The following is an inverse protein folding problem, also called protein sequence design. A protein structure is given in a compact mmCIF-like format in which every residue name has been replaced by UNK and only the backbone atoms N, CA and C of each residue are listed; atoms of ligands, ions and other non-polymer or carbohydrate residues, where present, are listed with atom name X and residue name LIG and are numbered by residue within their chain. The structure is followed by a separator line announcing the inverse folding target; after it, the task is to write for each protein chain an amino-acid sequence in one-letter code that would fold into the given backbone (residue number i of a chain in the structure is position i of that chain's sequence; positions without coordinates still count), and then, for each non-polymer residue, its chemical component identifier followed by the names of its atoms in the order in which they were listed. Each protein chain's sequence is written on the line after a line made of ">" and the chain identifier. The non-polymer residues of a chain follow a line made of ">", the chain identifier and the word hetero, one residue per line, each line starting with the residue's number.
data_IF_119143344107
#
_entry.id   IF_119143344107
#
_cell.length_a   1.000
_cell.length_b   1.000
_cell.length_c   1.000
_cell.angle_alpha   90.00
_cell.angle_beta   90.00
_cell.angle_gamma   90.00
#
_symmetry.space_group_name_H-M   'P 1'
#
loop_
_entity.id
_entity.type
_entity.pdbx_description
1 polymer ?
#
# COMPACT_ATOMS: atom_id res chain seq x y z
N UNK A 1 46.76 -28.83 -32.72
CA UNK A 1 47.86 -29.63 -31.89
C UNK A 1 46.55 -30.19 -30.78
N UNK A 2 45.94 -31.14 -30.49
CA UNK A 2 45.64 -31.72 -29.12
C UNK A 2 45.14 -30.37 -28.87
N UNK A 3 43.69 -31.36 -27.55
CA UNK A 3 43.12 -32.52 -27.97
C UNK A 3 42.28 -32.46 -26.69
N UNK A 4 40.99 -32.75 -27.19
CA UNK A 4 39.88 -33.31 -26.28
C UNK A 4 39.65 -33.51 -24.43
N UNK A 5 38.65 -33.10 -24.13
CA UNK A 5 37.97 -34.20 -23.20
C UNK A 5 36.58 -33.73 -22.83
N UNK A 6 35.77 -34.53 -23.30
CA UNK A 6 34.13 -34.47 -22.70
C UNK A 6 34.55 -35.07 -21.76
N UNK A 7 33.82 -35.01 -20.81
CA UNK A 7 33.29 -36.08 -19.90
C UNK A 7 31.72 -35.38 -19.15
N UNK A 8 30.59 -36.63 -19.70
CA UNK A 8 29.18 -36.34 -19.46
C UNK A 8 29.76 -37.03 -18.10
N UNK A 9 28.73 -36.68 -16.54
CA UNK A 9 28.95 -37.49 -15.43
C UNK A 9 27.18 -37.08 -16.10
N UNK A 10 26.27 -38.68 -15.47
CA UNK A 10 24.91 -38.97 -15.55
C UNK A 10 24.40 -38.54 -14.29
N UNK A 11 23.33 -38.15 -14.42
CA UNK A 11 21.79 -38.16 -13.76
C UNK A 11 21.98 -39.39 -12.79
N UNK A 12 21.74 -39.15 -11.52
CA UNK A 12 21.23 -39.55 -10.41
C UNK A 12 19.74 -38.98 -10.41
N UNK A 13 18.43 -39.16 -10.59
CA UNK A 13 17.29 -39.18 -10.50
C UNK A 13 17.18 -39.87 -9.27
N UNK A 14 17.10 -38.78 -7.93
CA UNK A 14 15.74 -39.15 -6.45
C UNK A 14 14.99 -38.92 -6.62
N UNK A 15 13.94 -39.34 -6.94
CA UNK A 15 12.56 -39.13 -5.87
C UNK A 15 12.65 -38.98 -5.27
N UNK A 16 12.70 -38.24 -4.85
CA UNK A 16 11.65 -37.72 -3.16
C UNK A 16 10.71 -37.14 -3.31
N UNK A 17 9.53 -37.92 -3.08
CA UNK A 17 8.44 -37.68 -2.85
C UNK A 17 8.18 -36.73 -1.69
N UNK A 18 7.94 -35.48 -1.93
CA UNK A 18 7.33 -34.82 -0.45
C UNK A 18 6.22 -35.22 0.14
N UNK A 19 5.94 -36.55 1.04
CA UNK A 19 4.75 -36.55 1.59
C UNK A 19 4.37 -35.50 2.28
N UNK A 20 3.56 -34.72 1.79
CA UNK A 20 2.80 -33.44 3.04
C UNK A 20 2.72 -34.86 4.23
N UNK A 21 3.12 -34.25 5.47
CA UNK A 21 2.60 -35.13 6.82
C UNK A 21 1.20 -33.85 6.84
N UNK A 22 0.28 -34.70 6.37
CA UNK A 22 -0.85 -34.12 7.17
C UNK A 22 -0.68 -34.55 8.69
N UNK A 23 -0.67 -33.40 9.72
CA UNK A 23 -0.75 -33.97 10.93
C UNK A 23 -2.45 -34.64 11.45
N UNK A 24 -2.18 -35.14 11.66
CA UNK A 24 -3.75 -36.04 11.48
C UNK A 24 -2.99 -35.97 13.31
N UNK A 25 -3.37 -35.81 13.99
CA UNK A 25 -3.25 -35.21 15.24
C UNK A 25 -4.55 -36.46 15.68
N UNK A 26 -4.14 -37.42 16.15
CA UNK A 26 -4.87 -38.82 16.53
C UNK A 26 -6.04 -38.78 17.37
N UNK A 27 -7.19 -38.67 16.96
CA UNK A 27 -8.04 -39.63 17.32
C UNK A 27 -8.18 -40.30 18.42
N UNK A 28 -8.11 -40.25 19.75
CA UNK A 28 -7.94 -41.35 20.11
C UNK A 28 -9.09 -42.29 20.24
N UNK A 29 -8.55 -43.56 20.54
CA UNK A 29 -9.78 -44.97 20.31
C UNK A 29 -10.74 -44.17 21.23
N UNK A 30 -12.21 -43.83 20.82
CA UNK A 30 -13.04 -43.78 22.45
C UNK A 30 -13.18 -45.36 22.75
N UNK A 31 -13.21 -45.90 23.72
CA UNK A 31 -13.47 -46.66 24.52
C UNK A 31 -15.00 -47.08 24.76
N UNK A 32 -15.26 -48.02 23.58
CA UNK A 32 -16.70 -48.35 23.77
C UNK A 32 -16.99 -49.31 24.79
N UNK A 33 -17.60 -48.88 25.89
CA UNK A 33 -18.24 -49.68 27.03
C UNK A 33 -19.34 -48.67 27.60
N UNK A 34 -19.97 -48.62 27.48
CA UNK A 34 -21.67 -48.48 27.79
C UNK A 34 -22.59 -47.84 26.60
N UNK A 35 -23.20 -49.30 26.84
CA UNK A 35 -24.77 -49.56 26.24
C UNK A 35 -25.85 -48.02 26.69
N UNK A 36 -26.15 -47.47 26.15
CA UNK A 36 -27.28 -46.58 26.82
C UNK A 36 -28.26 -47.29 25.44
N UNK A 37 -29.38 -47.91 25.56
CA UNK A 37 -30.25 -47.77 24.36
C UNK A 37 -30.98 -46.81 23.84
N UNK A 38 -30.85 -45.43 23.61
CA UNK A 38 -31.32 -44.02 23.78
C UNK A 38 -30.43 -43.14 23.18
N UNK A 39 -29.19 -43.46 22.54
CA UNK A 39 -28.70 -42.49 22.03
C UNK A 39 -28.85 -41.38 21.34
N UNK A 40 -29.48 -40.23 21.69
CA UNK A 40 -29.63 -38.97 21.19
C UNK A 40 -27.81 -38.35 21.03
N UNK A 41 -27.42 -38.94 19.98
CA UNK A 41 -26.03 -38.22 19.87
C UNK A 41 -26.38 -36.53 19.21
N UNK A 42 -25.65 -36.02 20.23
CA UNK A 42 -25.78 -34.34 20.62
C UNK A 42 -24.61 -34.19 19.80
N UNK A 43 -25.09 -34.27 18.15
CA UNK A 43 -24.31 -33.48 17.27
C UNK A 43 -23.14 -32.23 17.29
N UNK A 44 -24.17 -31.45 17.94
CA UNK A 44 -23.29 -30.15 18.86
C UNK A 44 -22.18 -30.10 19.27
N UNK A 45 -22.01 -31.24 19.97
CA UNK A 45 -20.78 -30.86 20.95
C UNK A 45 -19.26 -31.43 19.66
N UNK A 46 -19.69 -32.36 18.47
CA UNK A 46 -18.12 -32.14 17.97
C UNK A 46 -18.05 -31.34 16.99
N UNK A 47 -18.63 -30.22 16.27
CA UNK A 47 -18.26 -29.12 15.71
C UNK A 47 -18.39 -27.66 15.91
N UNK A 48 -17.70 -27.94 17.64
CA UNK A 48 -16.92 -26.44 17.78
C UNK A 48 -15.73 -25.97 17.14
N UNK A 49 -16.17 -25.53 16.07
CA UNK A 49 -14.72 -25.29 15.44
C UNK A 49 -15.12 -23.63 15.64
N UNK A 50 -13.13 -23.40 16.16
CA UNK A 50 -13.49 -22.02 16.73
C UNK A 50 -13.60 -20.51 15.71
N UNK A 51 -14.61 -19.91 15.86
CA UNK A 51 -14.70 -19.25 14.63
C UNK A 51 -13.53 -18.41 14.32
N UNK A 52 -13.24 -18.54 12.99
CA UNK A 52 -11.87 -17.32 12.73
C UNK A 52 -12.17 -16.19 13.62
N UNK A 53 -11.02 -15.77 14.44
CA UNK A 53 -10.79 -14.82 14.96
C UNK A 53 -11.16 -13.77 13.56
N UNK A 54 -11.84 -12.45 13.60
CA UNK A 54 -11.43 -11.41 12.87
C UNK A 54 -10.20 -10.92 12.60
N UNK A 55 -10.20 -10.64 11.47
CA UNK A 55 -8.43 -10.03 11.20
C UNK A 55 -8.41 -8.23 11.68
N UNK A 56 -7.07 -8.43 12.34
CA UNK A 56 -6.99 -7.14 12.91
C UNK A 56 -6.90 -6.21 11.91
N UNK A 57 -6.73 -4.77 12.34
CA UNK A 57 -7.29 -3.24 11.78
C UNK A 57 -5.80 -2.40 11.71
N UNK A 58 -4.86 -2.55 11.12
CA UNK A 58 -3.95 -1.28 11.27
C UNK A 58 -4.31 0.14 10.89
N UNK A 59 -4.10 0.79 11.27
CA UNK A 59 -4.10 2.45 11.24
C UNK A 59 -3.20 3.46 10.61
N UNK A 60 -3.07 4.15 9.96
CA UNK A 60 -1.68 5.04 9.73
C UNK A 60 -2.16 6.57 9.28
N UNK A 61 -2.09 7.48 10.06
CA UNK A 61 -2.08 8.94 9.85
C UNK A 61 -1.48 9.32 8.83
N UNK A 62 -1.74 10.63 8.14
CA UNK A 62 -0.94 11.09 6.89
C UNK A 62 0.01 12.40 7.22
N UNK A 63 0.92 12.90 6.69
CA UNK A 63 1.37 13.89 7.03
C UNK A 63 0.83 15.54 8.19
N UNK A 64 1.87 16.02 9.10
CA UNK A 64 2.05 16.92 9.60
C UNK A 64 0.65 16.40 10.45
N UNK A 65 0.57 15.36 10.71
CA UNK A 65 -0.58 14.43 11.72
C UNK A 65 -0.07 13.77 12.71
N UNK A 66 -1.02 13.12 13.96
CA UNK A 66 -0.47 12.27 14.31
C UNK A 66 -1.65 11.07 14.86
N UNK A 67 -1.55 9.86 15.44
CA UNK A 67 -2.65 8.79 16.12
C UNK A 67 -4.00 9.80 16.58
N UNK A 68 -3.34 11.22 17.87
CA UNK A 68 -4.77 11.28 18.44
C UNK A 68 -5.66 12.07 17.39
N UNK A 69 -4.91 12.32 15.85
CA UNK A 69 -6.08 12.66 14.87
C UNK A 69 -6.74 11.41 14.44
N UNK A 70 -6.73 10.15 14.16
CA UNK A 70 -7.28 9.29 14.01
C UNK A 70 -8.18 8.90 15.14
N UNK A 71 -7.97 9.09 16.47
CA UNK A 71 -8.96 8.35 17.72
C UNK A 71 -10.50 8.33 17.79
N UNK A 72 -11.02 9.48 16.84
CA UNK A 72 -12.68 9.51 16.30
C UNK A 72 -12.87 7.99 15.25
N UNK A 73 -12.10 7.80 14.40
CA UNK A 73 -12.32 6.62 13.38
C UNK A 73 -11.73 5.05 14.39
N UNK A 74 -10.48 5.17 14.74
CA UNK A 74 -10.49 4.24 15.99
C UNK A 74 -11.91 3.78 16.95
N UNK A 75 -12.56 4.62 17.35
CA UNK A 75 -13.81 4.36 18.23
C UNK A 75 -14.98 4.13 17.22
N UNK A 76 -14.92 4.71 16.10
CA UNK A 76 -16.22 4.36 15.46
C UNK A 76 -15.34 2.98 14.92
N UNK A 77 -14.53 2.44 14.36
CA UNK A 77 -14.37 0.45 13.78
C UNK A 77 -14.81 0.25 14.91
N UNK A 78 -14.20 0.38 16.16
CA UNK A 78 -14.07 -0.21 17.71
C UNK A 78 -15.64 -0.85 17.43
N UNK A 79 -17.01 0.11 17.53
CA UNK A 79 -18.00 0.16 17.98
C UNK A 79 -18.91 -0.69 16.82
N UNK A 80 -18.16 -0.85 15.66
CA UNK A 80 -18.97 -1.20 14.38
C UNK A 80 -18.45 -2.95 14.25
N UNK A 81 -17.42 -2.97 14.78
CA UNK A 81 -16.41 -4.43 13.96
C UNK A 81 -16.22 -4.32 14.91
N UNK A 82 -15.79 -6.09 15.31
CA UNK A 82 -15.07 -7.13 16.38
C UNK A 82 -13.70 -7.06 16.55
N UNK A 83 -13.38 -6.47 15.26
CA UNK A 83 -11.60 -6.35 14.90
C UNK A 83 -10.69 -5.86 15.78
N UNK A 84 -9.55 -6.23 16.13
CA UNK A 84 -8.68 -5.54 17.02
C UNK A 84 -8.55 -4.32 16.44
N UNK A 85 -8.21 -2.81 16.46
CA UNK A 85 -7.57 -2.02 15.67
C UNK A 85 -6.45 -1.38 16.41
N UNK A 86 -5.12 -0.88 15.43
CA UNK A 86 -3.67 -0.65 16.03
C UNK A 86 -3.82 0.71 15.26
N UNK A 87 -3.90 1.59 15.92
CA UNK A 87 -3.33 3.25 15.62
C UNK A 87 -2.18 3.44 15.69
N UNK A 88 -0.96 3.29 14.72
CA UNK A 88 0.45 3.44 14.58
C UNK A 88 0.80 4.78 14.71
N UNK A 89 1.52 4.72 15.04
CA UNK A 89 2.73 5.93 15.50
C UNK A 89 3.69 6.11 15.35
N UNK A 90 4.61 6.65 13.74
CA UNK A 90 5.81 6.60 13.42
C UNK A 90 7.07 8.08 14.48
N UNK A 91 7.66 7.68 15.08
CA UNK A 91 8.43 8.28 15.63
C UNK A 91 7.73 9.45 16.75
N UNK A 92 8.19 10.90 16.32
CA UNK A 92 7.49 11.77 17.03
C UNK A 92 6.49 12.36 16.22
N UNK A 93 5.15 11.38 15.45
CA UNK A 93 4.22 11.55 15.03
C UNK A 93 4.40 12.73 13.82
N UNK A 94 3.48 14.17 14.53
CA UNK A 94 3.15 15.48 13.44
C UNK A 94 4.50 16.02 12.80
N UNK A 95 5.38 16.01 14.07
CA UNK A 95 7.30 16.25 13.49
C UNK A 95 7.83 15.51 12.87
N UNK A 96 7.55 13.88 13.07
CA UNK A 96 8.21 13.05 12.10
C UNK A 96 7.52 12.52 10.50
N UNK A 97 6.28 13.05 10.54
CA UNK A 97 5.24 13.09 9.26
C UNK A 97 5.85 14.05 8.47
N UNK A 98 6.22 15.09 8.50
CA UNK A 98 6.63 16.14 7.73
C UNK A 98 8.27 16.22 7.39
N UNK A 99 9.10 16.08 8.74
CA UNK A 99 10.64 16.33 8.66
C UNK A 99 11.67 15.05 8.63
N UNK A 100 10.91 13.98 8.02
CA UNK A 100 11.60 13.02 8.14
C UNK A 100 11.59 12.26 6.61
N UNK A 101 12.52 11.58 5.74
CA UNK A 101 11.73 11.23 4.22
C UNK A 101 11.04 10.16 4.65
N UNK A 102 10.09 9.76 3.08
CA UNK A 102 9.42 8.40 3.14
C UNK A 102 9.92 7.18 3.62
N UNK A 103 11.39 7.01 3.12
CA UNK A 103 12.21 6.03 3.26
C UNK A 103 12.36 5.67 5.03
N UNK A 104 13.14 6.56 5.42
CA UNK A 104 12.95 6.53 6.98
C UNK A 104 11.67 6.25 7.51
N UNK A 105 10.79 7.27 7.18
CA UNK A 105 9.09 6.59 8.06
C UNK A 105 8.92 5.23 7.32
N UNK A 106 8.97 4.55 6.45
CA UNK A 106 8.92 2.81 5.75
C UNK A 106 9.04 2.31 6.83
N UNK A 107 10.58 2.22 6.86
CA UNK A 107 11.44 1.41 7.73
C UNK A 107 11.16 1.51 9.24
N UNK A 108 10.64 2.32 10.30
CA UNK A 108 9.93 3.05 11.53
C UNK A 108 8.65 1.93 11.58
N UNK A 109 7.74 2.17 10.35
CA UNK A 109 6.56 1.62 10.28
C UNK A 109 6.86 -0.10 10.12
N UNK A 110 7.91 -0.51 9.26
CA UNK A 110 7.68 -1.82 9.40
C UNK A 110 8.40 -2.16 10.76
N UNK A 111 8.89 -2.00 11.45
CA UNK A 111 9.48 -2.50 12.74
C UNK A 111 8.15 -2.31 13.87
N UNK A 112 7.64 -0.85 13.90
CA UNK A 112 6.75 -1.01 14.50
C UNK A 112 5.41 -2.40 14.31
N UNK A 113 5.06 -2.54 13.11
CA UNK A 113 4.43 -3.51 12.81
C UNK A 113 4.69 -4.73 13.27
N UNK A 114 5.65 -5.42 12.46
CA UNK A 114 6.72 -6.33 13.08
C UNK A 114 7.55 -6.55 14.86
N UNK A 115 6.57 -5.42 15.94
CA UNK A 115 6.87 -5.75 17.32
C UNK A 115 5.35 -5.83 17.73
N UNK A 116 4.08 -5.77 16.77
CA UNK A 116 2.99 -6.95 17.47
C UNK A 116 2.54 -7.73 16.40
N UNK A 117 2.73 -8.96 17.31
CA UNK A 117 2.64 -10.44 17.23
C UNK A 117 1.13 -10.64 16.45
N UNK A 118 0.07 -10.31 17.08
CA UNK A 118 -0.69 -10.12 16.36
C UNK A 118 -1.50 -10.22 15.19
N UNK A 119 -0.68 -9.43 14.62
CA UNK A 119 -0.70 -9.16 12.74
C UNK A 119 0.37 -10.19 11.99
N UNK A 120 0.68 -11.48 12.91
CA UNK A 120 1.33 -12.14 12.15
C UNK A 120 0.84 -13.05 11.08
N UNK A 121 -0.14 -13.01 11.39
CA UNK A 121 -1.30 -14.42 10.34
C UNK A 121 -1.76 -13.37 9.62
N UNK A 122 -1.83 -11.84 9.47
CA UNK A 122 -2.10 -10.97 8.66
C UNK A 122 -3.21 -10.37 8.89
N UNK A 123 -3.39 -9.06 8.76
CA UNK A 123 -4.20 -7.68 8.70
C UNK A 123 -4.63 -7.14 7.03
N UNK A 124 -5.48 -6.45 7.88
CA UNK A 124 -6.08 -4.99 7.10
C UNK A 124 -5.54 -3.53 7.10
N UNK A 125 -4.81 -2.93 6.39
CA UNK A 125 -4.67 -1.72 6.56
C UNK A 125 -5.19 -0.50 5.71
N UNK A 126 -5.22 0.40 6.43
CA UNK A 126 -6.09 2.02 5.81
C UNK A 126 -5.06 2.66 6.31
N UNK A 127 -4.68 3.23 5.71
CA UNK A 127 -4.05 4.60 5.38
C UNK A 127 -4.43 5.91 4.61
N UNK A 128 -4.42 6.58 5.33
CA UNK A 128 -4.69 8.13 5.12
C UNK A 128 -3.66 8.43 4.57
N UNK A 129 -4.23 9.60 3.11
CA UNK A 129 -3.10 10.81 2.77
C UNK A 129 -1.61 10.43 2.73
N UNK A 130 -0.77 10.91 3.06
CA UNK A 130 0.75 10.18 3.12
C UNK A 130 0.91 9.14 3.94
N UNK A 131 -0.34 8.73 4.72
CA UNK A 131 -0.55 7.28 5.54
C UNK A 131 -0.58 5.93 4.07
N UNK A 132 -1.23 6.47 3.65
CA UNK A 132 -1.82 5.07 2.21
C UNK A 132 -0.54 4.60 1.27
N UNK A 133 0.61 5.82 1.09
CA UNK A 133 1.66 5.55 0.55
C UNK A 133 2.93 5.19 1.06
N UNK A 134 2.90 4.88 2.84
CA UNK A 134 3.41 4.15 3.37
C UNK A 134 2.91 3.14 3.18
N UNK A 135 1.44 2.83 3.74
CA UNK A 135 0.67 1.05 3.78
C UNK A 135 1.19 0.66 2.32
N UNK A 136 1.36 1.10 1.59
CA UNK A 136 1.41 0.55 0.27
C UNK A 136 2.94 0.43 0.21
N UNK A 137 3.84 1.35 0.34
CA UNK A 137 5.30 0.83 0.75
C UNK A 137 5.28 -0.10 1.80
N UNK A 138 4.97 -0.20 2.53
CA UNK A 138 4.70 -1.66 4.04
C UNK A 138 4.77 -2.84 2.87
N UNK A 139 3.50 -2.89 1.85
CA UNK A 139 3.27 -4.29 1.08
C UNK A 139 4.11 -4.53 0.15
N UNK A 140 4.77 -3.58 -0.67
CA UNK A 140 5.84 -3.94 -1.59
C UNK A 140 7.65 -4.10 -0.84
N UNK A 141 7.66 -3.42 0.48
CA UNK A 141 9.13 -4.20 0.68
C UNK A 141 9.15 -4.76 2.17
N UNK A 142 8.00 -4.70 3.26
CA UNK A 142 8.32 -5.40 4.20
C UNK A 142 7.20 -6.65 4.36
N UNK A 143 6.02 -6.70 3.88
CA UNK A 143 5.30 -7.49 3.80
C UNK A 143 5.31 -9.04 4.57
N UNK A 144 6.57 -9.11 5.59
CA UNK A 144 6.69 -10.40 6.61
C UNK A 144 5.21 -10.28 7.07
N UNK A 145 4.59 -9.82 8.08
CA UNK A 145 2.92 -9.73 7.74
C UNK A 145 2.14 -9.24 7.23
N UNK A 146 1.68 -10.21 6.55
CA UNK A 146 1.02 -9.71 5.43
C UNK A 146 -0.49 -8.86 5.37
N UNK A 147 -0.52 -8.31 4.77
CA UNK A 147 -1.74 -7.48 4.23
C UNK A 147 -2.49 -8.04 3.35
N UNK A 148 -3.77 -8.20 4.06
CA UNK A 148 -4.65 -9.33 3.14
C UNK A 148 -5.94 -8.05 2.42
N UNK A 149 -5.95 -6.80 2.97
CA UNK A 149 -6.63 -5.72 2.02
C UNK A 149 -5.82 -4.69 2.13
N UNK A 150 -5.31 -4.01 1.69
CA UNK A 150 -4.82 -2.29 1.52
C UNK A 150 -6.05 -1.43 1.30
N UNK A 151 -6.46 -0.39 2.15
CA UNK A 151 -7.53 0.23 2.10
C UNK A 151 -6.80 1.84 2.14
N UNK A 152 -6.79 2.66 1.21
CA UNK A 152 -6.41 4.08 1.36
C UNK A 152 -7.09 4.89 0.62
N UNK A 153 -7.58 5.93 1.38
CA UNK A 153 -8.11 6.84 2.04
C UNK A 153 -7.37 8.56 1.34
N UNK A 154 -7.82 8.68 0.21
CA UNK A 154 -6.72 10.16 0.14
C UNK A 154 -5.55 9.68 -0.34
N UNK A 155 -4.85 9.10 -0.65
CA UNK A 155 -3.98 9.09 -0.80
C UNK A 155 -3.38 9.61 -2.04
N UNK A 156 -2.15 10.18 -2.02
CA UNK A 156 -1.60 10.68 -3.35
C UNK A 156 -0.82 9.74 -4.36
N UNK A 157 -1.88 8.73 -4.52
CA UNK A 157 -0.27 7.28 -5.27
C UNK A 157 0.09 7.55 -6.73
N UNK A 158 -0.52 8.93 -7.27
CA UNK A 158 0.52 9.20 -8.59
C UNK A 158 1.48 10.67 -8.06
N UNK A 159 1.29 11.08 -6.53
CA UNK A 159 1.73 12.22 -6.24
C UNK A 159 1.18 13.37 -6.25
N UNK A 160 1.44 14.66 -6.07
CA UNK A 160 1.47 15.90 -5.74
C UNK A 160 1.77 16.87 -6.52
N UNK A 161 1.23 17.97 -7.08
CA UNK A 161 1.62 19.06 -8.01
C UNK A 161 0.71 20.45 -7.73
N UNK A 162 1.49 21.28 -7.67
CA UNK A 162 0.47 22.76 -7.58
C UNK A 162 0.06 22.84 -6.08
N UNK A 163 0.41 22.42 -5.21
CA UNK A 163 0.13 22.41 -3.81
C UNK A 163 0.49 23.90 -3.38
N UNK A 164 -0.13 25.00 -2.58
CA UNK A 164 0.39 26.13 -2.25
C UNK A 164 1.18 26.79 -1.92
N UNK A 165 2.12 27.64 -2.76
CA UNK A 165 3.37 28.04 -2.86
C UNK A 165 4.26 28.75 -1.99
N UNK A 166 3.13 29.49 -1.13
CA UNK A 166 2.99 30.33 -0.06
C UNK A 166 4.56 29.96 1.00
N UNK A 167 4.78 28.45 0.97
CA UNK A 167 5.71 28.02 2.50
C UNK A 167 6.94 27.34 1.88
N UNK A 168 6.98 26.61 0.74
CA UNK A 168 7.93 25.89 0.37
C UNK A 168 8.70 26.13 -0.83
N UNK A 169 9.81 26.79 -1.23
CA UNK A 169 10.29 26.92 -2.37
C UNK A 169 10.36 25.23 -3.72
N UNK A 170 9.70 25.60 -4.43
CA UNK A 170 9.28 24.19 -5.10
C UNK A 170 10.39 23.79 -6.25
N UNK A 171 11.07 25.12 -6.64
CA UNK A 171 11.71 24.58 -7.38
C UNK A 171 13.39 24.55 -6.94
N UNK A 172 13.17 24.26 -5.84
CA UNK A 172 14.14 23.20 -4.91
C UNK A 172 14.20 21.54 -4.39
N UNK A 173 12.82 21.52 -4.80
CA UNK A 173 11.85 19.87 -4.41
C UNK A 173 12.91 18.72 -4.94
N UNK A 174 13.56 18.94 -6.19
CA UNK A 174 14.61 17.86 -6.43
C UNK A 174 16.25 17.77 -5.95
N UNK A 175 16.64 18.89 -4.82
CA UNK A 175 17.61 18.92 -4.37
C UNK A 175 18.35 17.64 -3.39
N UNK A 176 19.31 17.56 -2.93
CA UNK A 176 19.41 16.86 -2.06
C UNK A 176 19.13 17.26 -0.64
N UNK A 177 18.96 18.88 -0.25
CA UNK A 177 18.54 19.09 0.98
C UNK A 177 17.21 18.90 1.45
N UNK A 178 16.19 18.74 0.07
CA UNK A 178 14.91 19.27 0.16
C UNK A 178 13.90 16.92 0.49
N UNK A 179 14.84 16.65 -0.52
CA UNK A 179 14.97 15.28 -0.76
C UNK A 179 15.51 14.24 0.59
N UNK A 180 16.40 15.00 1.33
CA UNK A 180 16.81 14.36 2.74
C UNK A 180 15.99 15.03 3.74
N UNK A 181 14.94 15.87 3.96
CA UNK A 181 14.55 16.27 5.03
C UNK A 181 13.12 16.29 4.96
N UNK A 182 12.34 16.77 4.05
CA UNK A 182 10.51 16.89 3.55
C UNK A 182 9.94 15.41 3.33
N UNK A 183 9.08 14.86 3.47
CA UNK A 183 8.45 13.94 3.79
C UNK A 183 8.08 14.25 2.16
N UNK A 184 7.43 14.97 2.14
CA UNK A 184 6.86 15.27 0.79
C UNK A 184 7.10 15.37 -0.93
N UNK A 185 8.66 15.57 -0.54
CA UNK A 185 9.61 16.14 -1.35
C UNK A 185 9.48 14.82 -1.93
N UNK A 186 9.74 13.42 -1.32
CA UNK A 186 9.56 11.97 -2.29
C UNK A 186 8.68 11.64 -2.60
N UNK A 187 7.29 12.17 -3.05
CA UNK A 187 6.25 11.93 -3.61
C UNK A 187 5.47 13.38 -4.53
N UNK A 188 6.47 14.57 -4.65
CA UNK A 188 6.12 15.36 -5.68
C UNK A 188 6.65 14.94 -6.95
N UNK A 189 5.40 14.97 -7.88
CA UNK A 189 5.12 14.36 -9.22
C UNK A 189 5.63 16.19 -9.98
N UNK A 190 6.48 16.68 -10.77
CA UNK A 190 6.25 18.26 -11.42
C UNK A 190 6.35 17.49 -13.07
N UNK A 191 4.81 17.63 -13.77
CA UNK A 191 4.54 17.40 -15.04
C UNK A 191 5.25 18.33 -16.12
N UNK A 192 6.53 19.43 -15.53
CA UNK A 192 7.21 20.02 -16.26
C UNK A 192 8.74 19.94 -15.99
N UNK A 193 8.82 18.71 -15.24
CA UNK A 193 10.28 18.71 -14.90
C UNK A 193 10.54 16.92 -14.67
N UNK A 194 9.51 16.30 -15.44
CA UNK A 194 9.34 14.69 -15.21
C UNK A 194 11.26 13.96 -15.08
N UNK A 195 12.05 14.54 -16.31
CA UNK A 195 13.04 13.68 -15.65
C UNK A 195 13.88 14.20 -14.64
N UNK A 196 13.83 15.36 -13.76
CA UNK A 196 14.00 16.00 -12.36
C UNK A 196 13.42 14.78 -11.62
N UNK A 197 11.80 14.82 -11.97
CA UNK A 197 11.36 14.22 -10.65
C UNK A 197 11.87 12.24 -10.97
N UNK A 198 12.05 11.65 -11.80
CA UNK A 198 12.73 10.53 -12.05
C UNK A 198 14.26 10.26 -11.67
N UNK A 199 14.92 11.38 -11.70
CA UNK A 199 16.24 11.27 -11.46
C UNK A 199 16.25 11.17 -10.11
N UNK A 200 15.71 12.31 -9.12
CA UNK A 200 15.89 13.01 -8.08
C UNK A 200 14.66 12.84 -6.95
N UNK A 201 14.40 12.24 -7.56
CA UNK A 201 12.70 12.01 -6.24
C UNK A 201 13.21 10.79 -5.67
N UNK A 202 13.49 10.55 -4.25
CA UNK A 202 13.89 9.60 -3.82
C UNK A 202 13.18 8.30 -3.34
N UNK A 203 11.20 8.14 -3.00
CA UNK A 203 11.09 7.76 -3.04
C UNK A 203 9.90 7.10 -4.31
N UNK A 204 9.13 8.09 -4.58
CA UNK A 204 7.68 7.84 -5.46
C UNK A 204 8.08 6.82 -6.60
N UNK A 205 8.94 7.28 -7.52
CA UNK A 205 9.52 6.73 -8.85
C UNK A 205 9.72 5.08 -8.34
N UNK A 206 10.23 4.64 -7.62
CA UNK A 206 10.95 3.55 -6.60
C UNK A 206 9.20 3.09 -6.67
N UNK A 207 8.81 3.65 -5.63
CA UNK A 207 7.53 2.85 -5.36
C UNK A 207 6.44 2.53 -6.68
N UNK A 208 6.28 3.50 -7.43
CA UNK A 208 5.20 3.16 -8.40
C UNK A 208 6.26 2.50 -9.84
N UNK A 209 7.51 1.77 -9.58
CA UNK A 209 8.71 1.11 -10.27
C UNK A 209 8.22 2.11 -11.73
N UNK A 210 8.49 3.36 -11.59
CA UNK A 210 9.05 4.02 -12.84
C UNK A 210 10.37 4.53 -12.79
N UNK A 211 11.23 4.67 -12.46
CA UNK A 211 12.38 4.84 -12.58
C UNK A 211 12.86 4.25 -13.10
N UNK A 212 14.08 4.82 -14.15
CA UNK A 212 14.67 3.38 -15.67
C UNK A 212 16.32 3.07 -14.77
N UNK A 213 16.30 3.59 -13.31
CA UNK A 213 17.57 3.18 -13.13
C UNK A 213 17.38 2.02 -11.88
N UNK A 214 17.47 -0.11 -12.42
CA UNK A 214 17.32 -0.44 -11.44
C UNK A 214 17.99 -1.21 -10.92
N UNK A 215 19.61 -0.39 -10.42
CA UNK A 215 20.31 -0.30 -9.33
C UNK A 215 19.93 0.69 -8.29
N UNK A 216 19.44 1.76 -8.68
CA UNK A 216 18.87 2.03 -7.30
C UNK A 216 17.69 1.66 -6.84
N UNK A 217 16.96 0.94 -7.12
CA UNK A 217 15.85 -0.07 -6.90
C UNK A 217 16.57 -0.69 -5.20
N UNK A 218 17.54 -1.85 -6.00
CA UNK A 218 18.74 -2.57 -4.45
C UNK A 218 19.06 -1.41 -3.53
N UNK A 219 19.83 -0.22 -4.11
CA UNK A 219 20.24 0.55 -3.05
C UNK A 219 19.40 1.23 -1.81
N UNK A 220 18.07 1.16 -2.21
CA UNK A 220 16.81 1.99 -1.40
C UNK A 220 16.02 0.89 -1.10
N UNK A 221 16.57 -0.83 -1.16
CA UNK A 221 15.80 -2.03 -0.69
C UNK A 221 14.11 -1.95 -0.86
N UNK A 222 14.33 -1.30 -2.72
CA UNK A 222 12.93 -2.05 -3.36
C UNK A 222 14.06 -3.02 -4.53
N UNK A 223 12.73 -3.54 -5.22
CA UNK A 223 13.33 -4.39 -6.12
C UNK A 223 11.63 -4.36 -6.87
N UNK A 224 12.17 -4.26 -8.59
CA UNK A 224 11.26 -4.14 -8.72
C UNK A 224 9.72 -4.80 -9.09
N UNK A 225 10.45 -6.75 -9.36
CA UNK A 225 9.45 -7.34 -9.84
C UNK A 225 8.76 -8.09 -8.24
N UNK A 226 9.71 -8.16 -7.10
CA UNK A 226 9.47 -8.04 -5.59
C UNK A 226 8.01 -6.91 -5.44
N UNK A 227 8.21 -5.53 -5.90
CA UNK A 227 7.61 -4.79 -5.52
C UNK A 227 5.84 -5.39 -6.25
N UNK A 228 5.59 -5.26 -7.50
CA UNK A 228 4.74 -6.21 -8.27
C UNK A 228 4.10 -7.15 -7.79
N UNK A 229 4.80 -8.33 -7.28
CA UNK A 229 4.10 -9.39 -6.60
C UNK A 229 4.00 -9.22 -5.39
N UNK A 230 4.31 -8.69 -4.83
CA UNK A 230 3.46 -8.03 -3.44
C UNK A 230 2.24 -7.29 -3.58
N UNK A 231 2.06 -6.43 -4.23
CA UNK A 231 1.02 -5.83 -4.72
C UNK A 231 -0.30 -6.81 -5.18
N UNK A 232 0.21 -7.60 -6.11
CA UNK A 232 -0.87 -8.99 -6.99
C UNK A 232 -0.71 -10.09 -5.75
N UNK A 233 -0.38 -9.85 -4.07
CA UNK A 233 -0.44 -11.03 -3.54
C UNK A 233 -1.62 -10.11 -2.71
N UNK A 234 -2.64 -9.07 -2.48
CA UNK A 234 -3.28 -8.05 -1.99
C UNK A 234 -4.25 -9.12 -2.21
N UNK A 235 -5.73 -9.72 -1.39
CA UNK A 235 -6.84 -9.64 -1.54
C UNK A 235 -7.97 -8.83 -2.30
N UNK A 236 -7.65 -7.48 -1.19
CA UNK A 236 -8.20 -6.45 -2.47
C UNK A 236 -7.33 -4.99 -1.98
N UNK A 237 -6.93 -4.52 -3.35
CA UNK A 237 -6.26 -3.01 -3.19
C UNK A 237 -7.73 -1.70 -3.24
N UNK A 238 -7.86 -1.10 -2.30
CA UNK A 238 -9.12 -0.01 -2.41
C UNK A 238 -8.17 1.40 -2.41
N UNK A 239 -8.89 2.25 -3.35
CA UNK A 239 -8.94 2.95 -3.13
C UNK A 239 -10.06 4.14 -3.00
N UNK A 240 -9.84 4.67 -1.89
CA UNK A 240 -11.31 5.75 -1.69
C UNK A 240 -10.21 7.21 -2.05
N UNK A 241 -10.86 7.36 -2.99
CA UNK A 241 -10.51 9.46 -3.23
C UNK A 241 -11.76 9.86 -2.98
N UNK A 242 -11.98 11.11 -3.28
CA UNK A 242 -13.09 12.19 -3.67
C UNK A 242 -12.37 13.43 -4.06
N UNK A 243 -13.46 14.24 -4.89
CA UNK A 243 -13.48 14.86 -5.72
C UNK A 243 -13.34 16.29 -5.29
N UNK A 244 -13.68 16.17 -3.74
CA UNK A 244 -13.66 17.44 -3.25
C UNK A 244 -12.75 17.12 -2.21
N UNK A 245 -10.84 16.55 -2.73
CA UNK A 245 -10.20 16.54 -2.06
C UNK A 245 -9.61 18.26 -2.59
N UNK A 246 -9.22 18.97 -1.10
CA UNK A 246 -8.81 20.12 -1.02
C UNK A 246 -7.52 20.30 -0.37
N UNK A 247 -6.89 19.14 -0.75
CA UNK A 247 -4.99 18.84 -0.21
C UNK A 247 -4.36 18.29 -1.00
N UNK A 248 -5.02 17.19 -1.94
CA UNK A 248 -4.43 16.37 -2.95
C UNK A 248 -4.33 17.16 -4.56
N UNK A 249 -3.06 17.40 -4.86
CA UNK A 249 -3.54 17.70 -6.30
C UNK A 249 -2.42 17.33 -7.38
N UNK A 250 -3.13 16.58 -8.10
CA UNK A 250 -4.72 16.16 -8.55
C UNK A 250 -5.43 15.48 -7.26
N UNK A 251 -6.96 15.50 -7.38
CA UNK A 251 -7.40 14.81 -6.20
C UNK A 251 -7.73 12.99 -6.93
N UNK A 252 -7.58 13.18 -8.57
CA UNK A 252 -7.72 12.16 -8.68
C UNK A 252 -5.90 10.93 -8.61
N UNK A 253 -4.94 11.65 -8.30
CA UNK A 253 -3.74 10.69 -7.94
C UNK A 253 -4.11 10.22 -6.68
N UNK A 254 -5.63 9.62 -6.14
CA UNK A 254 -6.02 9.07 -5.18
C UNK A 254 -6.36 7.58 -5.97
N UNK A 255 -6.59 7.77 -7.31
CA UNK A 255 -6.82 6.74 -8.17
C UNK A 255 -5.71 6.03 -9.04
N UNK A 256 -4.17 6.83 -8.79
CA UNK A 256 -3.36 6.65 -10.49
C UNK A 256 -3.74 7.62 -11.23
N UNK A 257 -4.62 8.53 -11.13
CA UNK A 257 -4.87 9.79 -12.51
C UNK A 257 -3.85 11.15 -12.17
N UNK A 258 -3.01 11.39 -12.81
CA UNK A 258 -2.03 12.07 -12.58
C UNK A 258 -2.25 13.28 -14.10
N UNK A 259 -1.48 14.05 -13.66
CA UNK A 259 -1.43 15.32 -14.93
C UNK A 259 -0.40 14.99 -15.93
N UNK A 260 -0.90 14.91 -17.01
CA UNK A 260 0.06 14.46 -18.46
C UNK A 260 1.30 15.32 -18.68
N UNK A 261 2.11 14.53 -19.07
CA UNK A 261 3.78 15.06 -18.85
C UNK A 261 3.80 16.10 -20.15
N UNK A 262 3.94 17.53 -19.26
CA UNK A 262 3.43 18.77 -20.81
C UNK A 262 5.03 18.86 -20.88
N UNK A 263 6.11 18.77 -20.12
CA UNK A 263 7.98 19.14 -20.07
C UNK A 263 8.62 17.60 -19.80
N UNK A 264 9.17 17.54 -20.60
CA UNK A 264 10.59 16.30 -19.58
C UNK A 264 11.19 16.89 -18.80
N UNK A 265 11.92 18.40 -19.49
CA UNK A 265 12.42 19.82 -18.51
C UNK A 265 12.30 20.66 -18.74
N UNK A 266 12.31 21.53 -17.96
CA UNK A 266 11.97 23.30 -18.37
C UNK A 266 12.36 23.54 -19.46
N UNK A 267 14.11 23.21 -20.18
CA UNK A 267 14.80 23.67 -21.29
C UNK A 267 14.63 23.15 -22.87
N UNK A 268 13.17 22.34 -22.71
CA UNK A 268 12.50 21.94 -23.65
C UNK A 268 12.28 22.93 -24.05
N UNK A 269 12.50 23.49 -25.66
CA UNK A 269 11.45 24.42 -26.00
C UNK A 269 10.31 24.60 -26.09
N UNK A 270 9.66 25.15 -26.06
CA UNK A 270 8.47 25.42 -26.30
C UNK A 270 7.81 25.25 -24.19
N UNK A 271 8.68 24.71 -23.77
CA UNK A 271 7.75 24.54 -22.30
C UNK A 271 7.13 25.70 -21.26
N UNK A 272 8.30 26.69 -22.00
CA UNK A 272 8.23 27.96 -21.11
C UNK A 272 6.67 28.87 -21.64
N UNK A 273 6.55 28.15 -22.37
CA UNK A 273 5.31 29.12 -23.22
C UNK A 273 3.99 28.20 -23.12
N UNK A 274 3.86 26.83 -22.47
CA UNK A 274 3.28 25.82 -22.23
C UNK A 274 2.79 26.32 -20.60
N UNK A 275 3.67 26.56 -19.90
CA UNK A 275 3.65 26.83 -18.50
C UNK A 275 2.41 27.96 -18.09
N UNK A 276 3.21 29.07 -19.43
CA UNK A 276 1.95 30.00 -19.00
C UNK A 276 0.79 30.18 -19.14
N UNK A 277 0.12 29.64 -20.26
CA UNK A 277 -1.05 29.28 -20.77
C UNK A 277 -1.77 28.43 -20.81
N UNK A 278 -1.38 26.90 -20.05
CA UNK A 278 -1.68 25.51 -20.08
C UNK A 278 -2.68 25.05 -18.99
N UNK A 279 -3.84 25.30 -18.83
CA UNK A 279 -4.67 24.28 -17.88
C UNK A 279 -4.36 22.87 -18.24
N UNK A 280 -3.46 22.09 -16.49
CA UNK A 280 -2.91 20.92 -16.84
C UNK A 280 -4.32 19.74 -16.65
N UNK A 281 -4.51 19.20 -17.70
CA UNK A 281 -4.82 18.08 -17.75
C UNK A 281 -4.76 17.10 -17.17
N UNK A 282 -5.70 16.12 -16.52
CA UNK A 282 -5.39 14.98 -15.99
C UNK A 282 -5.64 14.01 -16.72
N UNK A 283 -4.45 13.04 -16.92
CA UNK A 283 -5.14 11.48 -17.92
C UNK A 283 -5.70 9.99 -17.52
N UNK A 284 -6.61 10.08 -17.89
CA UNK A 284 -7.51 8.68 -17.26
C UNK A 284 -6.48 7.63 -16.82
N UNK A 285 -7.19 6.74 -15.80
CA UNK A 285 -6.01 5.72 -14.90
C UNK A 285 -5.89 4.51 -16.20
N UNK A 286 -6.99 4.25 -17.09
CA UNK A 286 -6.81 3.29 -17.96
C UNK A 286 -5.90 3.75 -19.49
N UNK A 287 -5.61 5.07 -19.68
CA UNK A 287 -4.48 5.59 -20.51
C UNK A 287 -3.04 5.60 -19.89
N UNK A 288 -3.15 5.64 -18.43
CA UNK A 288 -1.86 5.96 -17.28
C UNK A 288 -0.51 5.03 -17.73
N UNK A 289 0.46 5.26 -17.60
CA UNK A 289 1.73 4.22 -17.85
C UNK A 289 1.21 3.22 -16.42
N UNK A 290 0.86 3.15 -15.69
CA UNK A 290 0.80 2.62 -14.30
C UNK A 290 -0.15 1.28 -15.01
N UNK A 291 -1.62 1.74 -15.34
CA UNK A 291 -2.63 0.30 -16.39
C UNK A 291 -1.82 0.09 -17.54
N UNK A 292 -1.13 0.84 -18.71
CA UNK A 292 -0.85 0.31 -19.98
C UNK A 292 0.18 -0.83 -19.87
N UNK A 293 1.22 -0.34 -18.97
CA UNK A 293 2.57 -1.35 -18.80
C UNK A 293 2.67 -1.84 -17.18
N UNK A 294 1.46 -1.98 -16.88
CA UNK A 294 1.13 -2.76 -15.74
C UNK A 294 2.17 -2.83 -14.73
N UNK A 295 3.07 -2.07 -14.39
CA UNK A 295 4.41 -1.56 -13.48
C UNK A 295 3.97 -2.33 -12.63
N UNK A 296 3.18 -2.38 -11.57
CA UNK A 296 2.52 -2.32 -9.98
C UNK A 296 1.78 -3.73 -10.49
N UNK A 297 1.25 -3.97 -11.34
CA UNK A 297 -0.20 -5.20 -11.51
C UNK A 297 -1.22 -4.40 -11.32
N UNK A 298 -1.50 -3.41 -11.24
CA UNK A 298 -3.21 -2.86 -11.13
C UNK A 298 -3.64 -2.93 -12.42
N UNK A 299 -3.69 -3.36 -13.65
CA UNK A 299 -3.96 -3.82 -14.76
C UNK A 299 -4.40 -5.17 -14.43
N UNK A 300 -3.88 -5.94 -13.94
CA UNK A 300 -4.02 -7.51 -13.47
C UNK A 300 -4.43 -7.47 -12.05
N UNK A 301 -4.73 -6.68 -11.28
CA UNK A 301 -5.76 -6.73 -9.89
C UNK A 301 -7.01 -6.08 -10.52
N UNK A 302 -6.88 -4.99 -11.35
CA UNK A 302 -8.65 -4.87 -12.03
C UNK A 302 -9.05 -5.75 -12.82
N UNK A 303 -8.34 -6.37 -13.55
CA UNK A 303 -9.20 -7.76 -14.24
C UNK A 303 -9.01 -8.75 -13.49
N UNK A 304 -9.20 -8.91 -12.13
CA UNK A 304 -9.27 -9.86 -11.44
C UNK A 304 -10.32 -9.45 -10.53
N UNK A 305 -11.31 -8.29 -10.85
CA UNK A 305 -11.76 -7.77 -9.85
C UNK A 305 -11.18 -7.55 -8.13
N UNK A 306 -10.01 -7.69 -8.20
CA UNK A 306 -9.30 -6.55 -6.85
C UNK A 306 -8.98 -5.74 -6.24
N UNK A 307 -8.67 -4.57 -7.68
CA UNK A 307 -8.94 -3.04 -7.53
C UNK A 307 -9.98 -2.60 -7.62
N UNK A 308 -10.24 -1.66 -6.04
CA UNK A 308 -11.56 -1.12 -6.14
C UNK A 308 -11.12 0.90 -6.33
N UNK A 309 -11.35 1.44 -6.89
CA UNK A 309 -11.72 2.68 -7.26
C UNK A 309 -13.01 3.82 -7.02
N UNK A 310 -13.24 3.57 -5.79
CA UNK A 310 -14.16 4.04 -5.13
C UNK A 310 -14.19 5.27 -4.44
N UNK A 311 -15.16 6.47 -4.75
CA UNK A 311 -15.19 7.78 -4.49
C UNK A 311 -16.18 8.19 -3.27
N UNK A 312 -16.10 9.29 -2.51
CA UNK A 312 -16.80 9.82 -1.23
C UNK A 312 -16.80 10.93 -1.95
N UNK A 313 -17.81 12.08 -1.24
CA UNK A 313 -17.31 13.77 -1.22
C UNK A 313 -16.90 14.40 -0.20
N UNK A 314 -16.19 14.29 0.58
CA UNK A 314 -15.79 14.34 1.87
C UNK A 314 -14.33 15.40 1.48
N UNK A 315 -13.99 15.88 1.91
CA UNK A 315 -13.17 17.00 1.79
C UNK A 315 -11.72 16.21 2.31
N UNK A 316 -10.49 16.35 2.31
CA UNK A 316 -9.61 15.88 2.54
C UNK A 316 -9.10 15.39 4.16
N UNK A 317 -8.99 16.14 4.99
CA UNK A 317 -9.33 15.93 6.47
C UNK A 317 -11.03 15.64 6.93
N UNK A 318 -11.91 15.50 6.26
CA UNK A 318 -13.49 15.37 6.46
C UNK A 318 -13.60 13.56 6.72
N UNK A 319 -12.67 12.96 6.03
CA UNK A 319 -12.57 11.79 5.97
C UNK A 319 -12.27 11.03 7.43
N UNK A 320 -11.68 11.74 8.23
CA UNK A 320 -10.96 11.26 9.98
C UNK A 320 -12.52 11.83 11.09
N UNK A 321 -13.42 12.41 10.13
CA UNK A 321 -14.46 12.65 10.71
C UNK A 321 -16.23 12.06 10.81
N UNK A 322 -16.98 12.38 11.92
CA UNK A 322 -18.01 11.24 11.89
C UNK A 322 -19.20 11.60 10.73
N UNK A 323 -19.00 13.00 10.46
CA UNK A 323 -19.78 13.55 8.70
C UNK A 323 -19.35 12.73 7.86
N UNK A 324 -18.28 11.76 7.71
CA UNK A 324 -17.77 11.07 6.57
C UNK A 324 -17.79 9.74 6.92
N UNK A 325 -18.20 9.43 7.92
CA UNK A 325 -18.27 7.90 8.52
C UNK A 325 -19.52 7.02 7.85
N UNK A 326 -20.71 7.97 7.33
CA UNK A 326 -21.53 6.81 6.68
C UNK A 326 -20.80 6.36 5.28
N UNK A 327 -20.65 6.97 4.47
CA UNK A 327 -19.90 6.94 3.33
C UNK A 327 -18.49 6.22 3.52
N UNK A 328 -17.89 6.25 4.24
CA UNK A 328 -16.81 5.47 4.43
C UNK A 328 -16.91 3.67 4.99
N UNK A 329 -18.50 3.84 5.73
CA UNK A 329 -18.72 2.65 6.41
C UNK A 329 -19.17 1.71 4.89
N UNK A 330 -19.67 2.60 3.87
CA UNK A 330 -20.20 1.58 2.56
C UNK A 330 -19.60 1.36 2.03
N UNK A 331 -18.01 2.10 2.25
CA UNK A 331 -17.25 1.66 0.97
C UNK A 331 -15.78 0.76 1.59
N UNK A 332 -15.89 0.83 2.68
CA UNK A 332 -14.69 0.47 3.64
C UNK A 332 -14.99 -1.19 4.28
N UNK A 333 -16.29 -1.31 4.58
CA UNK A 333 -16.27 -2.52 5.50
C UNK A 333 -16.62 -3.42 4.88
N UNK A 334 -16.86 -3.82 3.46
CA UNK A 334 -16.90 -4.63 2.84
C UNK A 334 -15.58 -5.74 2.66
N UNK A 335 -14.36 -4.66 3.19
CA UNK A 335 -13.40 -5.51 2.75
C UNK A 335 -12.95 -5.87 4.01
N UNK A 336 -13.74 -5.46 5.65
CA UNK A 336 -12.92 -5.84 6.57
C UNK A 336 -13.24 -7.17 7.40
N UNK A 337 -14.59 -7.55 6.51
CA UNK A 337 -15.12 -8.93 7.38
C UNK A 337 -15.16 -9.87 6.44
#
# INVERSE_FOLDING_TARGET
>A
MFGISCNLVILLLSLLSHNSILNTDAIAPVNNDNSDPQGTYDFDQYYYLPKPKPTPIVLLHGITSDTSELEPVVEWLKSRLPSQVYNIEIGNGRRNSLFKTMDWQLKELCLAIYAIPQLEDGFNFIGMSQGGLLARGYVQRCNRFPVRNLITWVSPHDGVYGFNEIYFDWQKVYTSFYQGLYSFAGYWKDPYQYEAYLANSTFLPYLNNESPNLEAYAERGFDFQRNREQILSLDNFVMIWSGNDDVISPPQSGRFEFYDIVCRTRETPGCRERFANDSLKVQDFFNSSQYVKDLLGLRTLFQNGKLHMLETNCTHSGHKTPACFPQLEELTFPFLV
#
